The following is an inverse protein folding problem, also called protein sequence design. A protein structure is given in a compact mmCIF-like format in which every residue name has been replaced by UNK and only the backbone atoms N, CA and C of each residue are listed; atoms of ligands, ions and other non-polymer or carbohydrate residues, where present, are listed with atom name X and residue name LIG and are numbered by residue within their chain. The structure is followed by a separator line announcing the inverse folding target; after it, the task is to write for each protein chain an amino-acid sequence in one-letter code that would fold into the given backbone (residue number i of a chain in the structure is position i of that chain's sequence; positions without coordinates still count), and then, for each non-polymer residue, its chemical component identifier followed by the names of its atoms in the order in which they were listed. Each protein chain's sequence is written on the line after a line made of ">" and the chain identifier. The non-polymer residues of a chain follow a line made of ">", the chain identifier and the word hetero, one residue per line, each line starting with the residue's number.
data_IF_787625467811
#
_entry.id   IF_787625467811
#
_cell.length_a   1.000
_cell.length_b   1.000
_cell.length_c   1.000
_cell.angle_alpha   90.00
_cell.angle_beta   90.00
_cell.angle_gamma   90.00
#
_symmetry.space_group_name_H-M   'P 1'
#
loop_
_entity.id
_entity.type
_entity.pdbx_description
1 polymer ?
#
# COMPACT_ATOMS: atom_id res chain seq x y z
N UNK A 1 -16.52 11.31 -7.89
CA UNK A 1 -16.36 12.32 -6.96
C UNK A 1 -17.17 12.73 -5.65
N UNK A 2 -18.26 12.19 -6.05
CA UNK A 2 -19.53 11.98 -4.76
C UNK A 2 -19.37 10.89 -3.97
N UNK A 3 -18.75 9.66 -4.19
CA UNK A 3 -18.67 9.09 -3.17
C UNK A 3 -17.88 9.15 -2.25
N UNK A 4 -16.80 9.79 -3.09
CA UNK A 4 -15.07 10.58 -2.31
C UNK A 4 -15.80 11.76 -1.13
N UNK A 5 -16.16 11.99 -1.35
CA UNK A 5 -16.74 13.37 -1.06
C UNK A 5 -17.63 12.89 0.31
N UNK A 6 -18.85 12.52 -0.12
CA UNK A 6 -19.32 11.52 1.35
C UNK A 6 -18.58 10.53 2.42
N UNK A 7 -17.96 9.91 1.97
CA UNK A 7 -16.53 9.10 2.64
C UNK A 7 -15.95 9.45 3.03
N UNK A 8 -14.98 10.98 2.62
CA UNK A 8 -14.14 11.90 3.47
C UNK A 8 -14.84 12.96 4.42
N UNK A 9 -16.63 12.83 4.60
CA UNK A 9 -17.63 13.79 5.42
C UNK A 9 -17.55 12.77 6.83
N UNK A 10 -17.45 11.61 6.43
CA UNK A 10 -18.37 10.55 7.47
C UNK A 10 -17.05 10.09 8.09
N UNK A 11 -16.14 9.42 7.19
CA UNK A 11 -14.89 8.98 7.70
C UNK A 11 -14.15 9.97 8.32
N UNK A 12 -14.10 11.23 8.62
CA UNK A 12 -12.71 11.79 8.61
C UNK A 12 -12.16 11.68 8.16
N UNK A 13 -11.92 11.68 6.54
CA UNK A 13 -10.66 11.07 6.03
C UNK A 13 -10.04 12.40 5.36
N UNK A 14 -8.99 12.94 5.67
CA UNK A 14 -7.73 13.96 5.04
C UNK A 14 -7.67 13.72 3.02
N UNK A 15 -7.26 14.93 2.89
CA UNK A 15 -6.92 14.81 1.21
C UNK A 15 -5.76 13.92 1.19
N UNK A 16 -5.32 13.42 1.74
CA UNK A 16 -3.76 12.80 1.51
C UNK A 16 -4.38 11.18 2.02
N UNK A 17 -5.17 11.10 2.53
CA UNK A 17 -6.28 9.45 2.52
C UNK A 17 -6.97 9.35 1.24
N UNK A 18 -7.58 9.93 0.71
CA UNK A 18 -8.45 10.11 -0.48
C UNK A 18 -7.54 9.99 -1.68
N UNK A 19 -6.32 10.42 -1.75
CA UNK A 19 -5.18 10.89 -2.86
C UNK A 19 -4.73 8.90 -2.73
N UNK A 20 -4.61 8.60 -1.30
CA UNK A 20 -4.00 7.26 -1.27
C UNK A 20 -4.93 6.17 -1.81
N UNK A 21 -6.24 6.38 -1.19
CA UNK A 21 -7.57 5.71 -1.84
C UNK A 21 -7.47 5.31 -3.23
N UNK A 22 -7.40 6.73 -3.98
CA UNK A 22 -7.45 6.85 -5.33
C UNK A 22 -6.27 6.26 -6.43
N UNK A 23 -5.21 6.26 -5.59
CA UNK A 23 -3.88 6.04 -5.85
C UNK A 23 -4.11 4.24 -5.99
N UNK A 24 -4.35 3.36 -5.22
CA UNK A 24 -4.68 2.24 -4.68
C UNK A 24 -5.62 1.76 -5.99
N UNK A 25 -6.76 2.33 -5.86
CA UNK A 25 -8.05 1.91 -7.06
C UNK A 25 -7.52 1.76 -8.44
N UNK A 26 -6.67 2.93 -8.69
CA UNK A 26 -6.18 2.90 -10.07
C UNK A 26 -4.69 1.59 -10.07
N UNK A 27 -4.28 1.39 -9.08
CA UNK A 27 -3.13 0.18 -9.16
C UNK A 27 -4.01 -1.35 -9.05
N UNK A 28 -5.42 -1.41 -8.11
CA UNK A 28 -5.93 -2.60 -8.79
C UNK A 28 -7.35 -2.53 -9.72
N UNK A 29 -7.16 -1.40 -10.77
CA UNK A 29 -7.94 -1.70 -11.66
C UNK A 29 -7.62 -2.74 -12.77
N UNK A 30 -8.63 -3.03 -13.83
CA UNK A 30 -7.95 -3.25 -15.11
C UNK A 30 -7.34 -3.09 -16.10
N UNK A 31 -7.14 -1.53 -15.92
CA UNK A 31 -6.28 -0.63 -16.41
C UNK A 31 -4.96 -1.06 -17.36
N UNK A 32 -4.82 -0.92 -18.42
CA UNK A 32 -3.63 -1.32 -19.01
C UNK A 32 -2.07 -0.61 -18.25
N UNK A 33 -1.08 -1.55 -18.62
CA UNK A 33 0.27 -1.19 -18.01
C UNK A 33 0.58 0.66 -18.23
N UNK A 34 0.33 0.77 -19.50
CA UNK A 34 0.47 2.23 -19.94
C UNK A 34 -0.09 3.54 -19.79
N UNK A 35 -1.89 2.78 -19.24
CA UNK A 35 -2.76 3.68 -18.58
C UNK A 35 -2.00 3.95 -16.93
N UNK A 36 -1.70 2.89 -16.58
CA UNK A 36 -1.08 2.82 -14.80
C UNK A 36 -0.06 3.81 -14.54
N UNK A 37 1.02 3.46 -15.96
CA UNK A 37 2.34 4.70 -15.31
C UNK A 37 1.66 6.43 -16.02
N UNK A 38 0.76 6.26 -17.09
CA UNK A 38 0.65 7.45 -16.93
C UNK A 38 -0.43 8.06 -15.59
N UNK A 39 -1.11 7.28 -14.87
CA UNK A 39 -1.30 8.08 -13.84
C UNK A 39 -0.77 7.66 -12.32
N UNK A 40 0.25 7.09 -12.46
CA UNK A 40 0.72 6.48 -10.89
C UNK A 40 2.31 7.16 -11.06
N UNK A 41 3.04 7.21 -12.64
CA UNK A 41 4.30 7.30 -12.66
C UNK A 41 4.91 5.76 -13.30
N UNK A 42 6.16 6.09 -13.91
CA UNK A 42 7.31 4.99 -14.47
C UNK A 42 7.38 3.54 -13.69
N UNK A 43 7.27 4.35 -12.35
CA UNK A 43 8.19 3.39 -11.18
C UNK A 43 6.99 2.39 -9.92
N UNK A 44 5.44 2.80 -10.60
CA UNK A 44 4.35 1.95 -9.84
C UNK A 44 4.65 0.72 -9.41
N UNK A 45 5.00 0.10 -10.58
CA UNK A 45 5.55 -1.82 -9.74
C UNK A 45 6.42 -1.80 -8.73
N UNK A 46 7.53 -0.63 -8.19
CA UNK A 46 8.16 -0.63 -7.07
C UNK A 46 7.70 -0.46 -5.29
N UNK A 47 7.94 -1.56 -4.97
CA UNK A 47 7.50 -1.38 -3.60
C UNK A 47 7.66 0.14 -2.76
N UNK A 48 7.01 0.23 -1.32
CA UNK A 48 7.03 1.27 -0.68
C UNK A 48 7.31 2.38 -1.37
N UNK A 49 7.93 3.74 -0.63
CA UNK A 49 8.13 4.55 -1.45
C UNK A 49 8.72 5.29 -2.87
N UNK A 50 9.47 4.00 -3.07
CA UNK A 50 10.03 4.07 -4.27
C UNK A 50 8.95 3.69 -5.59
N UNK A 51 7.62 3.54 -5.10
CA UNK A 51 6.92 2.94 -6.25
C UNK A 51 6.20 4.48 -6.29
N UNK A 52 6.01 5.24 -5.19
CA UNK A 52 5.39 6.60 -5.71
C UNK A 52 5.79 7.96 -6.13
N UNK A 53 5.39 8.13 -7.29
CA UNK A 53 5.49 9.72 -7.87
C UNK A 53 4.85 10.95 -7.55
N UNK A 54 4.93 11.24 -6.36
CA UNK A 54 3.58 12.56 -5.43
C UNK A 54 3.26 13.66 -6.39
N UNK A 55 3.68 13.83 -7.61
CA UNK A 55 3.24 14.95 -8.56
C UNK A 55 1.98 13.84 -9.53
N UNK A 56 1.89 13.35 -9.04
CA UNK A 56 1.26 12.20 -10.15
C UNK A 56 -0.37 11.91 -9.07
N UNK A 57 -0.08 11.01 -8.00
CA UNK A 57 -0.65 10.56 -6.76
C UNK A 57 -1.05 11.35 -5.83
N UNK A 58 -0.10 12.82 -5.53
CA UNK A 58 -0.56 13.63 -4.52
C UNK A 58 -0.59 13.12 -2.81
N UNK A 59 0.06 11.78 -3.38
CA UNK A 59 0.48 10.77 -1.82
C UNK A 59 1.56 10.94 -1.22
N UNK A 60 1.37 11.83 -0.31
CA UNK A 60 3.10 12.36 0.44
C UNK A 60 3.74 10.86 1.10
N UNK A 61 5.34 11.00 0.78
CA UNK A 61 6.31 10.17 0.38
C UNK A 61 5.80 9.11 1.82
N UNK A 62 6.00 10.22 3.42
CA UNK A 62 6.01 9.59 4.43
C UNK A 62 5.01 8.87 4.38
N UNK A 63 4.00 9.08 4.16
CA UNK A 63 2.99 7.80 4.11
C UNK A 63 3.29 6.79 3.26
N UNK A 64 3.41 5.99 2.34
CA UNK A 64 3.87 5.51 1.16
C UNK A 64 5.15 4.84 2.10
N UNK A 65 5.93 5.53 3.20
CA UNK A 65 7.03 4.83 4.02
C UNK A 65 6.71 4.32 5.40
N UNK A 66 5.66 5.12 5.51
CA UNK A 66 4.84 4.26 6.91
C UNK A 66 3.98 3.34 6.31
N UNK A 67 3.21 3.00 5.44
CA UNK A 67 2.62 2.15 5.34
C UNK A 67 3.07 0.46 4.96
N UNK A 68 4.54 0.81 3.99
CA UNK A 68 5.38 -0.58 3.83
C UNK A 68 6.40 -0.88 4.81
N UNK A 69 6.81 0.16 5.96
CA UNK A 69 7.64 -0.74 6.98
C UNK A 69 6.36 -0.85 7.73
N UNK A 70 5.36 -0.65 8.45
CA UNK A 70 4.63 -1.34 9.26
C UNK A 70 4.17 -2.64 8.44
N UNK A 71 4.09 -2.60 6.58
CA UNK A 71 3.45 -4.31 6.20
C UNK A 71 5.13 -4.88 6.42
N UNK A 72 6.21 -4.43 6.67
CA UNK A 72 7.02 -5.27 6.46
C UNK A 72 7.78 -5.76 8.06
N UNK A 73 6.95 -5.00 9.02
CA UNK A 73 7.23 -5.51 10.33
C UNK A 73 6.71 -6.52 10.61
N UNK A 74 5.15 -6.25 10.06
CA UNK A 74 3.88 -7.34 10.78
C UNK A 74 4.40 -8.65 9.60
N UNK A 75 4.82 -8.64 8.67
CA UNK A 75 5.20 -10.02 7.97
C UNK A 75 6.94 -10.48 8.43
N UNK A 76 7.44 -9.84 9.17
CA UNK A 76 8.75 -9.95 9.57
C UNK A 76 8.47 -10.73 11.02
N UNK A 77 7.49 -10.11 11.66
CA UNK A 77 6.38 -10.91 13.20
C UNK A 77 5.96 -12.36 12.64
N UNK A 78 5.52 -12.25 11.75
CA UNK A 78 4.65 -13.46 11.18
C UNK A 78 5.28 -14.70 10.76
N UNK A 79 6.49 -14.40 9.99
CA UNK A 79 7.49 -15.20 9.66
C UNK A 79 8.43 -15.24 11.10
N UNK A 80 8.59 -15.00 11.87
CA UNK A 80 9.52 -15.16 13.03
C UNK A 80 8.46 -15.98 14.00
N UNK A 81 7.18 -15.84 14.09
CA UNK A 81 6.59 -16.99 14.65
C UNK A 81 6.13 -18.29 14.46
N UNK A 82 6.20 -18.64 12.69
CA UNK A 82 6.00 -19.18 12.01
C UNK A 82 7.46 -20.53 12.60
N UNK A 83 8.78 -19.68 12.57
CA UNK A 83 9.35 -20.11 12.94
C UNK A 83 9.70 -20.70 14.14
N UNK A 84 9.34 -19.71 15.22
CA UNK A 84 9.07 -20.22 16.13
C UNK A 84 8.62 -21.83 16.33
N UNK A 85 7.35 -21.91 16.13
CA UNK A 85 6.65 -22.96 16.08
C UNK A 85 7.49 -24.30 15.32
N UNK A 86 8.23 -24.07 14.21
CA UNK A 86 8.40 -25.31 13.23
C UNK A 86 9.77 -25.49 14.26
N UNK A 87 10.15 -24.64 15.26
CA UNK A 87 11.54 -25.27 16.41
C UNK A 87 11.14 -26.17 17.41
N UNK A 88 9.77 -25.36 17.76
CA UNK A 88 8.94 -26.68 19.12
C UNK A 88 8.31 -27.39 18.96
N UNK A 89 8.06 -28.10 17.40
CA UNK A 89 8.00 -29.59 17.51
C UNK A 89 9.13 -30.43 16.56
N UNK A 90 9.87 -31.13 17.77
CA UNK A 90 10.98 -31.72 17.28
C UNK A 90 10.19 -33.04 16.32
N UNK A 91 10.73 -33.41 15.42
CA UNK A 91 9.77 -34.15 14.54
C UNK A 91 9.64 -35.77 15.21
N UNK A 92 8.68 -35.99 15.44
CA UNK A 92 8.18 -37.11 15.91
C UNK A 92 8.55 -38.42 15.26
N UNK A 93 10.13 -39.17 14.71
CA UNK A 93 10.29 -39.88 14.16
C UNK A 93 10.01 -41.05 15.02
#
# INVERSE_FOLDING_TARGET
>A
MEEYAIAAQLWKLSTCDLCEIARNSVLQSGLSHQEKKYFLGSNYLQDGPEGNDIRRTNVAQIRMTYRHETLCNELSFLVDAVKTESTLTPTKL
#
